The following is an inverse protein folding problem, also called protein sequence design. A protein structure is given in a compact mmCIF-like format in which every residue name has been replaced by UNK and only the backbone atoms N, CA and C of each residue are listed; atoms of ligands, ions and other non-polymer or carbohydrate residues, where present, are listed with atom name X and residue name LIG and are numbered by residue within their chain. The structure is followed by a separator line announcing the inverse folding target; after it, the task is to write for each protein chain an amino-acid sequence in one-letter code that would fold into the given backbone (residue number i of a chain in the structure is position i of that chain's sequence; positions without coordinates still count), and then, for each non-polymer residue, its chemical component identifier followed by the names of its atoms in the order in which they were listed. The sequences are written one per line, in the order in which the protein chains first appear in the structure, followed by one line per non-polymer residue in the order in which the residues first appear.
data_IF_499549828013
#
_entry.id   IF_499549828013
#
_cell.length_a   1.000
_cell.length_b   1.000
_cell.length_c   1.000
_cell.angle_alpha   90.00
_cell.angle_beta   90.00
_cell.angle_gamma   90.00
#
_symmetry.space_group_name_H-M   'P 1'
#
loop_
_entity.id
_entity.type
_entity.pdbx_description
1 polymer ?
#
# COMPACT_ATOMS: atom_id res chain seq x y z
N UNK A 1 11.04 17.91 24.89
CA UNK A 1 11.87 17.33 26.26
C UNK A 1 11.47 17.68 27.20
N UNK A 2 11.62 16.74 28.01
CA UNK A 2 10.49 16.95 29.60
C UNK A 2 11.64 17.69 30.13
N UNK A 3 11.42 19.16 30.33
CA UNK A 3 12.73 20.01 31.23
C UNK A 3 11.86 20.24 32.81
N UNK A 4 10.50 19.55 32.87
CA UNK A 4 10.13 19.78 34.66
C UNK A 4 10.16 18.41 34.96
N UNK A 5 9.95 18.72 36.11
CA UNK A 5 9.73 16.94 37.20
C UNK A 5 8.44 17.03 37.04
N UNK A 6 7.39 17.85 36.45
CA UNK A 6 5.93 17.18 36.75
C UNK A 6 5.31 15.85 37.08
N UNK A 7 4.31 15.50 37.74
CA UNK A 7 3.64 13.97 38.13
C UNK A 7 2.28 14.59 37.75
N UNK A 8 1.64 13.05 37.24
CA UNK A 8 0.70 12.76 36.81
C UNK A 8 -0.41 12.63 37.76
N UNK A 9 -1.25 13.65 38.55
CA UNK A 9 -2.05 13.55 39.79
C UNK A 9 -2.41 12.31 40.09
N UNK A 10 -3.29 11.58 38.91
CA UNK A 10 -3.84 10.22 39.00
C UNK A 10 -3.22 8.86 38.98
N UNK A 11 -1.98 9.13 38.27
CA UNK A 11 -0.97 7.57 38.12
C UNK A 11 0.46 7.94 39.47
N UNK A 12 0.68 8.94 39.55
CA UNK A 12 1.82 9.55 40.35
C UNK A 12 2.97 9.22 39.88
N UNK A 13 3.08 9.13 38.70
CA UNK A 13 4.21 8.73 37.92
C UNK A 13 4.59 9.91 36.86
N UNK A 14 5.87 10.35 37.13
CA UNK A 14 6.50 11.61 36.04
C UNK A 14 5.77 11.15 34.78
N UNK A 15 5.64 12.33 34.30
CA UNK A 15 4.79 12.74 32.93
C UNK A 15 5.85 12.10 31.89
N UNK A 16 7.62 11.81 31.88
CA UNK A 16 8.18 11.43 31.34
C UNK A 16 8.01 10.28 31.35
N UNK A 17 7.47 9.02 32.16
CA UNK A 17 7.07 7.49 32.55
C UNK A 17 6.03 7.75 31.12
N UNK A 18 4.99 8.28 31.78
CA UNK A 18 3.45 7.79 30.75
C UNK A 18 4.17 8.29 29.35
N UNK A 19 5.01 9.38 29.13
CA UNK A 19 4.95 9.08 27.26
C UNK A 19 5.76 8.41 27.09
N UNK A 20 7.02 8.00 27.94
CA UNK A 20 8.17 6.82 27.16
C UNK A 20 6.90 5.78 27.05
N UNK A 21 6.04 5.13 28.32
CA UNK A 21 4.90 4.12 27.36
C UNK A 21 3.94 3.85 26.75
N UNK A 22 3.71 5.31 26.73
CA UNK A 22 2.79 5.73 25.42
C UNK A 22 3.18 5.39 23.79
N UNK A 23 4.47 5.61 23.79
CA UNK A 23 5.36 5.75 22.82
C UNK A 23 6.30 4.53 22.49
N UNK A 24 6.80 3.63 23.11
CA UNK A 24 7.55 2.70 23.24
C UNK A 24 7.21 1.00 22.70
N UNK A 25 6.16 0.85 22.56
CA UNK A 25 5.04 0.03 21.69
C UNK A 25 5.13 0.18 20.64
N UNK A 26 5.72 1.01 19.86
CA UNK A 26 6.06 1.29 18.34
C UNK A 26 6.15 0.33 17.38
N UNK A 27 7.64 -0.23 17.70
CA UNK A 27 8.43 -1.68 17.26
C UNK A 27 8.25 -2.82 17.53
N UNK A 28 7.50 -3.40 19.16
CA UNK A 28 6.83 -4.20 19.44
C UNK A 28 5.60 -4.60 18.82
N UNK A 29 4.63 -3.69 18.00
CA UNK A 29 3.58 -3.41 17.18
C UNK A 29 4.15 -4.23 16.21
N UNK A 30 4.83 -3.26 15.46
CA UNK A 30 5.47 -3.64 14.31
C UNK A 30 5.52 -5.28 14.00
N UNK A 31 6.47 -5.54 14.80
CA UNK A 31 6.95 -7.19 14.88
C UNK A 31 6.08 -7.75 15.31
N UNK A 32 4.74 -7.67 16.06
CA UNK A 32 3.72 -8.66 16.13
C UNK A 32 2.98 -8.17 14.98
N UNK A 33 2.87 -7.02 13.97
CA UNK A 33 2.05 -7.05 13.05
C UNK A 33 2.72 -8.04 11.84
N UNK A 34 4.09 -8.16 11.81
CA UNK A 34 5.15 -9.01 10.91
C UNK A 34 4.30 -10.37 10.98
N UNK A 35 4.65 -10.83 12.26
CA UNK A 35 5.06 -12.43 12.55
C UNK A 35 2.96 -12.57 12.10
N UNK A 36 2.05 -11.62 12.76
CA UNK A 36 0.74 -12.59 12.26
C UNK A 36 0.65 -12.31 11.14
N UNK A 37 1.04 -12.35 10.05
CA UNK A 37 0.95 -12.65 8.68
C UNK A 37 1.72 -12.45 7.98
N UNK A 38 2.55 -13.68 8.67
CA UNK A 38 4.32 -13.74 7.80
C UNK A 38 4.30 -14.16 6.48
N UNK A 39 4.95 -13.87 5.24
CA UNK A 39 5.72 -14.43 4.35
C UNK A 39 6.56 -15.51 4.34
N UNK A 40 7.54 -15.58 5.53
CA UNK A 40 9.01 -16.27 5.55
C UNK A 40 8.19 -17.80 5.49
N UNK A 41 9.83 -18.21 4.95
CA UNK A 41 9.64 -19.89 4.38
C UNK A 41 10.78 -20.32 5.27
N UNK A 42 11.15 -21.45 5.97
CA UNK A 42 12.18 -22.03 6.00
C UNK A 42 12.68 -21.84 5.14
N UNK A 43 14.43 -21.77 5.10
CA UNK A 43 15.22 -21.05 4.23
C UNK A 43 16.64 -20.87 4.77
N UNK A 44 17.26 -21.47 3.99
CA UNK A 44 18.79 -21.24 3.76
C UNK A 44 20.15 -20.84 3.05
N UNK A 45 18.76 -20.08 2.45
CA UNK A 45 19.34 -18.68 1.52
C UNK A 45 19.14 -17.52 2.69
N UNK A 46 20.53 -17.19 3.46
CA UNK A 46 20.18 -15.56 3.88
C UNK A 46 19.36 -14.60 3.53
N UNK A 47 20.03 -14.28 2.07
CA UNK A 47 19.18 -13.02 1.36
C UNK A 47 18.22 -12.93 0.92
N UNK A 48 17.69 -14.30 0.70
CA UNK A 48 15.99 -15.02 0.69
C UNK A 48 15.01 -14.64 2.13
N UNK A 49 15.62 -14.66 3.05
CA UNK A 49 15.28 -14.58 4.29
C UNK A 49 14.86 -13.32 4.35
N UNK A 50 16.05 -12.13 4.03
CA UNK A 50 16.40 -10.84 4.17
C UNK A 50 14.48 -10.31 3.72
N UNK A 51 14.65 -10.75 2.12
CA UNK A 51 13.38 -10.28 1.35
C UNK A 51 12.22 -10.85 1.94
N UNK A 52 12.04 -12.11 2.76
CA UNK A 52 10.37 -12.17 2.98
C UNK A 52 10.29 -11.39 4.36
N UNK A 53 11.23 -10.50 4.86
CA UNK A 53 11.29 -9.43 6.02
C UNK A 53 11.01 -8.28 5.48
N UNK A 54 11.77 -7.85 3.94
CA UNK A 54 11.22 -6.83 3.26
C UNK A 54 9.70 -6.37 3.03
N UNK A 55 9.30 -8.14 2.63
CA UNK A 55 7.64 -8.34 1.68
C UNK A 55 7.35 -8.26 3.21
N UNK A 56 7.08 -8.66 4.14
CA UNK A 56 6.33 -8.34 5.38
C UNK A 56 6.40 -6.76 6.23
N UNK A 57 7.10 -6.02 5.85
CA UNK A 57 7.44 -4.49 6.16
C UNK A 57 6.60 -3.89 5.30
N UNK A 58 6.78 -4.11 3.44
CA UNK A 58 6.11 -3.67 2.42
C UNK A 58 4.31 -3.87 2.57
N UNK A 59 4.24 -5.16 3.39
CA UNK A 59 2.76 -5.13 4.05
C UNK A 59 1.70 -4.57 4.38
N UNK A 60 2.82 -4.19 5.99
CA UNK A 60 2.21 -3.76 6.95
C UNK A 60 2.34 -1.95 6.33
N UNK A 61 3.18 -1.27 5.59
CA UNK A 61 3.36 -0.27 5.12
C UNK A 61 1.97 0.38 4.11
N UNK A 62 1.78 -0.54 2.95
CA UNK A 62 0.73 -0.28 2.03
C UNK A 62 -0.65 -0.35 2.77
N UNK A 63 -1.37 -1.15 4.04
CA UNK A 63 -1.61 -1.01 5.13
C UNK A 63 -2.24 0.55 5.35
N UNK A 64 -1.26 0.95 6.04
CA UNK A 64 -0.94 1.97 6.76
C UNK A 64 -1.20 3.25 5.78
N UNK A 65 -0.90 3.25 4.37
CA UNK A 65 -1.27 4.34 3.04
C UNK A 65 -2.60 3.94 2.82
N UNK A 66 -3.67 2.54 2.88
CA UNK A 66 -4.50 2.39 2.95
C UNK A 66 -5.54 3.33 3.96
N UNK A 67 -4.66 3.20 5.08
CA UNK A 67 -6.03 3.77 6.20
C UNK A 67 -5.78 5.39 6.08
N UNK A 68 -4.77 6.05 5.55
CA UNK A 68 -4.43 7.50 5.59
C UNK A 68 -4.97 7.65 3.96
N UNK A 69 -4.90 6.70 3.00
CA UNK A 69 -6.03 7.42 2.21
C UNK A 69 -7.63 7.12 2.56
N UNK A 70 -8.23 6.24 3.40
CA UNK A 70 -9.55 6.75 3.60
C UNK A 70 -9.69 7.19 4.96
N UNK A 71 -8.82 7.89 5.71
CA UNK A 71 -8.91 9.17 6.46
C UNK A 71 -9.28 10.72 5.68
N UNK A 72 -8.56 10.46 4.16
CA UNK A 72 -9.16 11.48 3.35
C UNK A 72 -10.24 11.51 3.06
N UNK A 73 -10.50 9.96 2.31
CA UNK A 73 -11.78 9.66 1.71
C UNK A 73 -12.89 8.81 2.47
N UNK A 74 -13.63 9.22 3.74
CA UNK A 74 -14.41 8.65 4.47
C UNK A 74 -15.86 7.70 3.79
N UNK A 75 -15.48 7.61 2.56
CA UNK A 75 -16.74 6.76 1.87
C UNK A 75 -15.73 5.57 1.07
N UNK A 76 -14.29 5.53 1.29
CA UNK A 76 -13.93 4.54 1.19
C UNK A 76 -14.02 2.86 1.63
N UNK A 77 -14.25 2.21 1.95
CA UNK A 77 -14.71 1.58 3.05
C UNK A 77 -13.33 0.60 3.94
N UNK A 78 -13.12 0.57 5.02
CA UNK A 78 -11.79 -0.03 5.84
C UNK A 78 -12.02 -1.36 5.19
N UNK A 79 -10.51 -1.78 4.99
CA UNK A 79 -10.62 -3.37 4.64
C UNK A 79 -9.89 -3.72 6.01
N UNK A 80 -10.25 -5.01 6.55
CA UNK A 80 -9.23 -5.88 7.18
C UNK A 80 -8.10 -6.07 6.88
N UNK A 81 -6.93 -5.81 7.20
CA UNK A 81 -5.62 -6.43 6.67
C UNK A 81 -5.73 -7.52 5.62
N UNK A 82 -6.23 -8.90 6.34
CA UNK A 82 -6.16 -9.86 5.49
C UNK A 82 -6.42 -9.93 4.30
N UNK A 83 -8.01 -9.42 4.28
CA UNK A 83 -8.97 -8.50 2.60
C UNK A 83 -7.68 -7.92 2.18
N UNK A 84 -7.29 -6.87 2.46
CA UNK A 84 -6.42 -6.31 1.51
C UNK A 84 -5.37 -6.68 1.30
N UNK A 85 -4.75 -7.36 2.57
CA UNK A 85 -3.29 -8.11 1.96
C UNK A 85 -3.90 -9.34 0.65
N UNK A 86 -4.82 -10.17 0.98
CA UNK A 86 -5.60 -10.68 -0.11
C UNK A 86 -5.90 -10.48 -1.50
N UNK A 87 -6.05 -9.26 -1.39
CA UNK A 87 -6.69 -8.25 -2.84
C UNK A 87 -5.51 -8.07 -3.17
N UNK A 88 -4.12 -7.21 -2.93
CA UNK A 88 -3.18 -6.97 -3.22
C UNK A 88 -2.64 -7.52 -3.93
N UNK A 89 -2.21 -9.22 -2.81
CA UNK A 89 -1.77 -10.42 -3.49
C UNK A 89 -2.52 -10.87 -5.42
N UNK A 90 -3.79 -10.98 -5.58
CA UNK A 90 -4.65 -11.35 -6.18
C UNK A 90 -4.41 -9.84 -7.83
N UNK A 91 -4.81 -9.12 -7.15
CA UNK A 91 -3.92 -7.89 -8.35
C UNK A 91 -2.65 -8.09 -8.81
N UNK A 92 -1.61 -8.44 -8.14
CA UNK A 92 -0.03 -8.36 -8.46
C UNK A 92 -0.22 -9.60 -9.35
N UNK A 93 -0.72 -10.61 -9.20
CA UNK A 93 -0.89 -11.78 -9.74
C UNK A 93 -1.87 -11.66 -11.24
N UNK A 94 -2.41 -10.51 -11.32
CA UNK A 94 -3.41 -11.04 -11.88
C UNK A 94 -2.98 -10.99 -13.81
N UNK A 95 -1.58 -9.62 -14.11
CA UNK A 95 -1.12 -10.06 -15.30
C UNK A 95 -0.61 -11.35 -15.31
N UNK A 96 -0.02 -12.13 -14.92
CA UNK A 96 0.30 -13.26 -14.53
C UNK A 96 -0.61 -14.46 -14.69
N UNK A 97 -1.70 -14.36 -14.18
CA UNK A 97 -3.05 -15.35 -14.07
C UNK A 97 -3.14 -15.17 -15.45
N UNK A 98 -3.65 -14.06 -16.15
CA UNK A 98 -4.46 -14.03 -17.45
C UNK A 98 -3.29 -14.37 -18.82
N UNK A 99 -1.80 -13.98 -18.52
CA UNK A 99 -1.27 -15.12 -20.04
C UNK A 99 -1.07 -16.73 -19.22
N UNK A 100 -1.23 -17.17 -18.39
CA UNK A 100 -1.17 -18.44 -17.82
C UNK A 100 -2.65 -18.96 -18.51
N UNK A 101 -3.41 -18.26 -18.77
CA UNK A 101 -5.25 -18.54 -18.64
C UNK A 101 -5.07 -19.07 -20.53
N UNK A 102 -3.96 -17.95 -21.24
CA UNK A 102 -3.71 -18.59 -22.58
C UNK A 102 -3.26 -20.19 -22.92
N UNK A 103 -2.70 -20.90 -22.03
CA UNK A 103 -2.10 -21.65 -22.09
C UNK A 103 -3.25 -23.25 -22.25
N UNK A 104 -3.47 -23.78 -23.46
CA UNK A 104 -4.36 -24.28 -24.00
C UNK A 104 -3.92 -25.74 -23.13
N UNK A 105 -3.24 -26.47 -22.66
CA UNK A 105 -2.45 -27.99 -22.56
C UNK A 105 -2.27 -27.84 -20.65
N UNK A 106 -3.05 -27.02 -19.82
CA UNK A 106 -3.23 -26.64 -18.28
C UNK A 106 -4.10 -27.88 -18.44
N UNK A 107 -4.41 -28.51 -16.73
CA UNK A 107 -5.19 -29.33 -16.50
C UNK A 107 -6.51 -28.80 -16.28
N UNK A 108 -7.41 -29.60 -16.26
CA UNK A 108 -8.67 -29.50 -16.61
C UNK A 108 -9.03 -28.25 -15.18
N UNK A 109 -9.02 -28.50 -13.71
CA UNK A 109 -9.23 -28.02 -12.97
C UNK A 109 -8.44 -26.22 -12.78
N UNK A 110 -6.78 -26.24 -13.35
CA UNK A 110 -6.20 -24.77 -13.24
C UNK A 110 -7.21 -24.06 -14.43
N UNK A 111 -7.84 -24.80 -15.65
CA UNK A 111 -7.74 -24.24 -16.53
C UNK A 111 -9.37 -23.62 -16.30
N UNK A 112 -10.29 -24.38 -15.14
CA UNK A 112 -11.33 -23.69 -15.09
C UNK A 112 -11.50 -22.60 -14.23
N UNK A 113 -10.68 -22.73 -13.11
CA UNK A 113 -10.16 -21.38 -11.93
C UNK A 113 -9.27 -20.55 -12.76
N UNK A 114 -8.92 -20.32 -13.72
CA UNK A 114 -7.93 -19.59 -14.84
C UNK A 114 -9.17 -18.79 -15.91
N UNK A 115 -10.05 -20.03 -15.63
CA UNK A 115 -11.77 -18.91 -16.79
C UNK A 115 -11.92 -17.50 -16.72
N UNK A 116 -11.52 -17.09 -15.41
CA UNK A 116 -12.25 -15.72 -14.87
C UNK A 116 -10.94 -14.61 -15.00
N UNK A 117 -10.04 -15.34 -15.46
CA UNK A 117 -8.87 -14.50 -15.66
C UNK A 117 -8.70 -14.23 -17.44
N UNK A 118 -9.32 -15.08 -17.86
CA UNK A 118 -9.25 -15.50 -19.40
C UNK A 118 -10.08 -14.23 -20.28
N UNK A 119 -10.01 -12.63 -20.26
CA UNK A 119 -9.87 -11.80 -20.86
C UNK A 119 -9.43 -10.51 -20.15
N UNK A 120 -7.99 -9.91 -21.11
CA UNK A 120 -8.02 -8.50 -21.33
C UNK A 120 -7.56 -7.68 -21.95
N UNK A 121 -8.42 -7.11 -22.96
CA UNK A 121 -7.89 -6.22 -24.04
C UNK A 121 -6.65 -5.58 -23.96
N UNK A 122 -5.60 -5.56 -23.01
CA UNK A 122 -3.83 -5.05 -22.76
C UNK A 122 -3.20 -6.43 -22.94
N UNK A 123 -3.43 -7.46 -23.87
CA UNK A 123 -2.43 -8.23 -24.29
C UNK A 123 -2.63 -7.70 -26.09
N UNK A 124 -3.40 -7.52 -26.35
CA UNK A 124 -3.70 -6.74 -27.84
C UNK A 124 -2.38 -5.43 -28.06
N UNK A 125 -2.31 -4.83 -26.60
CA UNK A 125 -1.15 -4.08 -26.54
C UNK A 125 0.02 -3.86 -26.69
N UNK A 126 0.61 -5.09 -26.09
CA UNK A 126 2.18 -5.81 -25.78
C UNK A 126 2.72 -6.05 -27.06
N UNK A 127 1.76 -7.04 -28.34
CA UNK A 127 1.94 -7.05 -29.37
C UNK A 127 2.64 -6.43 -30.64
N UNK A 128 2.18 -5.07 -30.85
CA UNK A 128 2.42 -4.29 -31.42
C UNK A 128 2.76 -2.88 -30.92
N UNK A 129 3.88 -2.38 -30.55
CA UNK A 129 4.22 -1.31 -30.38
C UNK A 129 3.88 -0.21 -31.22
N UNK A 130 3.62 -0.03 -32.35
CA UNK A 130 4.04 1.07 -33.19
C UNK A 130 2.59 2.24 -33.23
N UNK A 131 1.63 2.19 -32.64
CA UNK A 131 0.27 2.68 -32.93
C UNK A 131 0.80 3.20 -31.44
N UNK A 132 1.21 4.46 -30.71
CA UNK A 132 1.16 5.00 -29.66
C UNK A 132 0.62 6.77 -29.98
N UNK A 133 0.85 7.39 -31.28
CA UNK A 133 0.81 8.78 -31.04
C UNK A 133 -0.23 9.55 -31.54
N UNK A 134 -1.32 8.49 -32.53
CA UNK A 134 -2.63 9.35 -32.90
C UNK A 134 -3.54 9.50 -32.17
N UNK A 135 -4.01 8.79 -30.86
CA UNK A 135 -5.33 8.34 -30.10
C UNK A 135 -5.06 9.49 -28.67
N UNK A 136 -4.45 10.07 -28.48
CA UNK A 136 -4.83 10.56 -27.06
C UNK A 136 -6.06 11.84 -27.15
N UNK A 137 -6.90 11.68 -26.58
CA UNK A 137 -7.76 12.74 -26.12
C UNK A 137 -6.86 13.85 -26.14
N UNK A 138 -6.97 15.06 -26.64
CA UNK A 138 -6.44 16.56 -26.18
C UNK A 138 -6.79 16.64 -25.04
N UNK A 139 -6.41 16.23 -23.86
CA UNK A 139 -6.98 16.98 -22.33
C UNK A 139 -7.60 18.29 -22.66
N UNK A 140 -8.91 18.47 -22.13
CA UNK A 140 -8.90 19.68 -21.74
C UNK A 140 -8.22 20.77 -21.06
N UNK A 141 -7.79 21.59 -21.62
CA UNK A 141 -7.02 22.66 -20.10
C UNK A 141 -7.98 23.17 -19.73
N UNK A 142 -7.78 22.77 -18.40
CA UNK A 142 -8.29 23.64 -17.48
C UNK A 142 -7.24 25.05 -17.21
N UNK A 143 -7.69 25.85 -17.30
CA UNK A 143 -7.18 27.48 -17.00
C UNK A 143 -7.20 27.46 -15.66
N UNK A 144 -5.98 27.28 -14.87
CA UNK A 144 -6.10 27.17 -13.77
C UNK A 144 -6.04 29.17 -13.45
N UNK A 145 -6.86 29.41 -13.25
CA UNK A 145 -7.13 31.25 -13.01
C UNK A 145 -6.19 31.28 -11.67
N UNK A 146 -4.88 31.60 -11.84
CA UNK A 146 -4.30 31.89 -10.64
C UNK A 146 -5.26 33.03 -10.02
N UNK A 147 -5.81 33.27 -8.66
CA UNK A 147 -6.01 34.24 -8.06
C UNK A 147 -4.68 35.46 -7.64
N UNK A 148 -4.92 36.39 -8.29
CA UNK A 148 -4.17 37.56 -8.45
C UNK A 148 -3.96 38.20 -7.12
N UNK A 149 -2.71 37.38 -5.75
CA UNK A 149 -2.53 38.01 -4.87
C UNK A 149 -0.90 38.68 -4.95
N UNK A 150 -1.30 40.05 -5.67
CA UNK A 150 0.30 41.15 -5.59
C UNK A 150 -0.57 42.20 -4.84
N UNK A 151 0.43 42.28 -4.37
CA UNK A 151 0.24 43.74 -3.56
C UNK A 151 -0.41 43.76 -2.13
N UNK A 152 0.21 43.24 -0.91
CA UNK A 152 0.68 43.56 0.79
C UNK A 152 1.77 42.84 1.15
N UNK A 153 2.92 43.77 0.66
CA UNK A 153 3.89 43.81 1.20
C UNK A 153 4.94 44.51 1.16
N UNK A 154 4.91 46.11 1.46
CA UNK A 154 5.07 46.75 1.20
C UNK A 154 4.49 48.02 2.02
N UNK A 155 5.65 48.55 3.45
CA UNK A 155 5.21 49.83 3.97
C UNK A 155 3.72 49.29 4.98
N UNK A 156 4.35 49.41 6.23
CA UNK A 156 4.92 50.13 7.89
C UNK A 156 5.04 49.91 8.90
#
# INVERSE_FOLDING_TARGET
MHDDSTIDPYTNKPEIILDYNMTKGGVDTVDKMCNTYSVGRRTKRWPLAFFFQLLNIAGINSINSQILYNGTHPESPHKSRRIFLKTLALSLMKPFLSERAAIPTLPIDIRHFLSRYRQTKWMKKRSHPEKLEEDAPSAPEKKIELPQLHAAFVTS
#
